data_IF_421352807916
#
_entry.id   IF_421352807916
#
_cell.length_a   1.000
_cell.length_b   1.000
_cell.length_c   1.000
_cell.angle_alpha   90.00
_cell.angle_beta   90.00
_cell.angle_gamma   90.00
#
_symmetry.space_group_name_H-M   'P 1'
#
loop_
_entity.id
_entity.type
_entity.pdbx_description
1 polymer ?
#
# COMPACT_ATOMS: atom_id res chain seq x y z
N UNK A 1 -11.25 36.53 -6.16
CA UNK A 1 -11.35 34.64 -5.55
C UNK A 1 -11.12 34.85 -4.13
N UNK A 2 -11.47 34.29 -3.12
CA UNK A 2 -11.76 34.56 -2.38
C UNK A 2 -10.60 33.69 -1.12
N UNK A 3 -10.03 33.40 -0.31
CA UNK A 3 -9.09 32.79 -0.04
C UNK A 3 -9.78 30.89 0.44
N UNK A 4 -11.52 30.52 0.02
CA UNK A 4 -11.52 30.02 0.53
C UNK A 4 -11.77 29.13 -1.36
N UNK A 5 -12.07 29.85 -2.21
CA UNK A 5 -11.98 29.57 -3.32
C UNK A 5 -10.73 29.14 -3.96
N UNK A 6 -9.47 29.63 -3.77
CA UNK A 6 -8.26 29.50 -3.34
C UNK A 6 -7.71 28.29 -3.47
N UNK A 7 -8.00 27.92 -1.76
CA UNK A 7 -7.82 26.82 -0.87
C UNK A 7 -8.47 25.72 -1.55
N UNK A 8 -9.50 25.50 -2.13
CA UNK A 8 -10.50 24.80 -3.16
C UNK A 8 -9.64 24.24 -4.40
N UNK A 9 -9.57 25.29 -5.02
CA UNK A 9 -8.43 24.98 -6.61
C UNK A 9 -7.07 24.66 -6.04
N UNK A 10 -6.69 24.96 -5.44
CA UNK A 10 -5.86 23.92 -4.37
C UNK A 10 -5.94 22.40 -4.19
N UNK A 11 -6.36 22.35 -3.41
CA UNK A 11 -7.26 21.05 -3.17
C UNK A 11 -7.07 20.31 -4.17
N UNK A 12 -8.31 20.97 -5.19
CA UNK A 12 -8.73 19.89 -6.42
C UNK A 12 -7.66 19.63 -7.62
N UNK A 13 -7.12 20.79 -7.66
CA UNK A 13 -5.74 20.38 -8.66
C UNK A 13 -5.19 19.19 -8.03
N UNK A 14 -4.25 19.50 -6.66
CA UNK A 14 -3.40 18.80 -6.03
C UNK A 14 -3.44 17.23 -5.95
N UNK A 15 -5.17 16.73 -5.64
CA UNK A 15 -5.88 15.49 -5.79
C UNK A 15 -5.79 15.01 -7.28
N UNK A 16 -6.44 16.09 -8.41
CA UNK A 16 -5.83 15.12 -10.15
C UNK A 16 -4.52 15.18 -10.07
N UNK A 17 -3.41 16.18 -9.56
CA UNK A 17 -1.97 15.83 -9.85
C UNK A 17 -1.33 14.47 -8.87
N UNK A 18 -2.54 14.00 -7.83
CA UNK A 18 -2.09 13.33 -7.18
C UNK A 18 -2.24 11.56 -7.61
N UNK A 19 -3.32 11.66 -8.58
CA UNK A 19 -4.19 10.89 -9.60
C UNK A 19 -3.61 10.53 -10.68
N UNK A 20 -3.20 11.39 -11.07
CA UNK A 20 -1.92 11.28 -12.42
C UNK A 20 -0.99 10.78 -12.10
N UNK A 21 -0.07 11.56 -11.10
CA UNK A 21 0.86 10.87 -10.82
C UNK A 21 0.49 9.36 -10.37
N UNK A 22 0.13 8.59 -9.33
CA UNK A 22 -0.39 7.56 -9.30
C UNK A 22 -0.15 6.86 -10.20
N UNK A 23 -1.70 7.38 -11.49
CA UNK A 23 -1.74 6.86 -13.28
C UNK A 23 -0.05 6.49 -13.64
N UNK A 24 0.43 7.23 -13.85
CA UNK A 24 1.89 7.36 -14.34
C UNK A 24 2.77 6.62 -13.70
N UNK A 25 3.14 6.71 -12.57
CA UNK A 25 3.48 5.40 -11.73
C UNK A 25 3.50 3.83 -12.08
N UNK A 26 1.66 3.93 -11.76
CA UNK A 26 1.06 2.74 -12.35
C UNK A 26 1.53 2.36 -14.08
N UNK A 27 1.60 3.08 -14.85
CA UNK A 27 2.23 2.61 -16.52
C UNK A 27 3.67 2.74 -16.46
N UNK A 28 4.51 3.07 -15.79
CA UNK A 28 5.85 2.94 -15.75
C UNK A 28 6.59 1.74 -15.11
N UNK A 29 6.10 1.76 -13.52
CA UNK A 29 7.06 1.05 -12.66
C UNK A 29 5.95 -0.04 -12.65
N UNK A 30 4.90 -0.77 -13.68
CA UNK A 30 4.41 -2.16 -13.39
C UNK A 30 4.13 -2.46 -11.87
N UNK A 31 4.24 -1.18 -10.98
CA UNK A 31 3.16 -1.34 -9.84
C UNK A 31 1.38 -0.40 -9.88
N UNK A 32 0.70 -1.43 -10.38
CA UNK A 32 -0.43 -0.72 -10.23
C UNK A 32 -1.39 0.11 -8.70
N UNK A 33 -2.66 0.51 -9.18
CA UNK A 33 -2.97 1.14 -7.54
C UNK A 33 -3.15 -0.16 -6.78
N UNK A 34 -3.21 -1.37 -7.38
CA UNK A 34 -3.64 -2.64 -6.59
C UNK A 34 -2.25 -2.97 -6.18
N UNK A 35 -1.50 -2.42 -6.00
CA UNK A 35 0.27 -3.26 -5.38
C UNK A 35 0.43 -1.98 -4.59
N UNK A 36 -0.42 -0.71 -4.59
CA UNK A 36 -0.27 0.75 -3.31
C UNK A 36 -1.27 -0.13 -2.25
N UNK A 37 -2.31 -0.44 -2.77
CA UNK A 37 -3.79 -0.77 -1.85
C UNK A 37 -2.94 -1.89 -1.13
N UNK A 38 -2.46 -3.05 -1.71
CA UNK A 38 -2.17 -4.70 -1.36
C UNK A 38 -0.91 -4.69 -0.23
N UNK A 39 0.02 -4.22 -0.91
CA UNK A 39 1.29 -4.06 -0.05
C UNK A 39 1.09 -2.59 1.14
N UNK A 40 1.03 -1.29 0.97
CA UNK A 40 1.07 -0.48 1.84
C UNK A 40 -0.24 0.06 2.71
N UNK A 41 -0.93 -0.26 1.58
CA UNK A 41 -2.61 0.53 2.33
C UNK A 41 -2.98 -0.79 3.31
N UNK A 42 -2.97 -2.39 2.89
CA UNK A 42 -3.49 -3.36 4.10
C UNK A 42 -2.28 -3.19 5.17
N UNK A 43 -0.88 -3.26 4.64
CA UNK A 43 0.09 -3.22 5.65
C UNK A 43 -0.15 -2.35 6.80
N UNK A 44 -0.69 -1.35 6.48
CA UNK A 44 -1.44 -0.17 7.56
C UNK A 44 -2.58 -0.15 8.39
N UNK A 45 -3.26 -1.02 7.58
CA UNK A 45 -4.76 -1.78 8.72
C UNK A 45 -4.46 -2.27 9.34
N UNK A 46 -3.45 -3.67 8.33
CA UNK A 46 -3.26 -4.77 9.41
C UNK A 46 -2.40 -4.18 10.90
N UNK A 47 -1.36 -3.23 10.60
CA UNK A 47 -0.53 -2.82 11.76
C UNK A 47 -1.32 -2.51 12.54
N UNK A 48 -2.23 -1.57 12.30
CA UNK A 48 -3.35 -0.65 13.30
C UNK A 48 -4.18 -1.36 13.71
N UNK A 49 -4.97 -2.51 13.47
CA UNK A 49 -5.50 -3.47 13.71
C UNK A 49 -5.05 -3.98 15.10
N UNK A 50 -3.12 -4.23 14.63
CA UNK A 50 -2.79 -5.05 16.13
C UNK A 50 -1.93 -4.78 16.50
N UNK A 51 -1.76 -3.09 16.60
CA UNK A 51 -1.65 -2.11 17.47
C UNK A 51 -3.12 -2.13 18.49
N UNK A 52 -4.31 -1.99 18.38
CA UNK A 52 -5.22 -2.16 18.64
C UNK A 52 -5.77 -3.21 19.47
N UNK A 53 -5.23 -4.61 19.46
CA UNK A 53 -5.19 -5.82 19.60
C UNK A 53 -4.12 -6.01 21.00
N UNK A 54 -3.11 -5.47 20.38
CA UNK A 54 -1.88 -6.00 21.14
C UNK A 54 -0.66 -4.90 21.91
N UNK A 55 -1.27 -4.01 21.45
CA UNK A 55 -1.01 -2.93 22.12
C UNK A 55 -1.47 -1.40 22.85
N UNK A 56 -3.25 -2.03 22.80
CA UNK A 56 -3.88 -1.01 23.06
C UNK A 56 -3.67 0.73 22.68
N UNK A 57 -3.77 -0.03 21.36
CA UNK A 57 -4.30 1.60 20.60
C UNK A 57 -2.87 2.18 21.04
N UNK A 58 -1.49 1.96 20.84
CA UNK A 58 -0.73 2.82 21.07
C UNK A 58 0.73 2.24 20.34
N UNK A 59 1.23 3.49 20.46
CA UNK A 59 2.89 2.87 19.48
C UNK A 59 3.53 2.40 20.84
N UNK A 60 4.21 1.25 20.99
CA UNK A 60 4.87 0.76 21.39
C UNK A 60 6.29 0.88 21.69
N UNK A 61 7.07 1.20 23.12
CA UNK A 61 8.41 1.36 23.80
C UNK A 61 9.15 1.18 22.33
N UNK A 62 9.77 2.15 22.08
CA UNK A 62 11.16 2.21 21.01
C UNK A 62 12.19 0.58 21.51
N UNK A 63 12.44 -0.08 20.33
CA UNK A 63 13.49 -1.68 20.01
C UNK A 63 14.72 -0.79 19.07
N UNK A 64 15.62 -1.97 19.23
CA UNK A 64 16.49 -1.95 18.54
C UNK A 64 15.75 -2.47 17.25
N UNK A 65 16.43 -1.90 16.06
CA UNK A 65 15.65 -2.17 14.51
C UNK A 65 16.85 -2.77 13.83
N UNK A 66 17.88 -4.19 14.15
CA UNK A 66 18.85 -4.21 13.11
C UNK A 66 18.09 -5.26 12.09
N UNK A 67 16.93 -5.60 12.13
CA UNK A 67 16.28 -6.33 11.23
C UNK A 67 15.39 -5.87 10.24
N UNK A 68 15.92 -4.37 10.59
CA UNK A 68 15.02 -3.65 9.31
C UNK A 68 15.73 -2.34 9.15
N UNK A 69 17.00 -2.45 9.92
CA UNK A 69 18.55 -0.99 9.75
C UNK A 69 18.20 -0.78 8.14
N UNK A 70 18.18 -1.46 6.84
CA UNK A 70 18.45 -1.10 5.60
C UNK A 70 17.45 0.01 5.30
N UNK A 71 16.45 0.52 5.60
CA UNK A 71 15.44 1.20 5.58
C UNK A 71 16.41 2.67 6.05
N UNK A 72 16.72 3.04 6.90
CA UNK A 72 17.48 3.85 7.23
C UNK A 72 18.52 4.62 6.67
N UNK A 73 19.18 3.52 5.71
CA UNK A 73 20.46 3.98 4.78
C UNK A 73 19.66 3.94 2.75
N UNK A 74 18.52 3.89 2.95
CA UNK A 74 17.30 3.98 2.04
C UNK A 74 17.58 5.40 1.12
N UNK A 75 17.35 6.24 2.21
CA UNK A 75 17.24 7.82 1.82
C UNK A 75 18.88 8.16 0.93
N UNK A 76 20.21 7.87 1.47
CA UNK A 76 21.28 7.81 1.01
C UNK A 76 21.00 7.55 -0.98
N UNK A 77 20.73 5.94 -0.40
CA UNK A 77 20.78 5.58 -2.06
C UNK A 77 19.45 6.67 -3.12
N UNK A 78 18.95 7.08 -2.85
CA UNK A 78 17.49 7.63 -3.64
C UNK A 78 18.14 8.60 -3.90
N UNK A 79 18.65 9.36 -2.97
CA UNK A 79 19.32 10.64 -3.50
C UNK A 79 19.58 11.49 -4.85
N UNK A 80 20.97 10.74 -5.07
CA UNK A 80 21.62 10.60 -6.57
C UNK A 80 20.66 9.89 -7.18
N UNK A 81 19.42 8.63 -7.25
CA UNK A 81 18.83 8.22 -8.63
C UNK A 81 17.38 9.74 -8.78
N UNK A 82 16.87 10.66 -7.42
CA UNK A 82 16.52 11.55 -7.88
C UNK A 82 16.95 12.58 -8.46
N UNK A 83 18.27 13.29 -8.24
CA UNK A 83 19.19 13.85 -8.97
C UNK A 83 19.23 13.67 -9.93
N UNK A 84 19.35 12.01 -10.56
CA UNK A 84 19.83 11.95 -11.57
C UNK A 84 18.39 11.86 -12.64
N UNK A 85 16.96 12.18 -12.44
CA UNK A 85 15.87 12.23 -12.53
C UNK A 85 15.33 10.69 -12.57
N UNK A 86 15.95 9.86 -12.05
CA UNK A 86 15.37 8.21 -12.24
C UNK A 86 14.34 8.07 -11.26
N UNK A 87 13.11 9.14 -10.92
CA UNK A 87 12.37 8.94 -9.94
C UNK A 87 11.77 7.43 -10.20
N UNK A 88 11.46 6.40 -11.26
CA UNK A 88 10.89 5.61 -10.92
C UNK A 88 11.81 4.29 -10.39
N UNK A 89 12.99 3.91 -10.30
CA UNK A 89 14.37 3.77 -9.37
C UNK A 89 14.18 3.97 -8.17
N UNK A 90 13.73 5.16 -8.03
CA UNK A 90 13.95 5.36 -6.86
C UNK A 90 12.30 4.76 -5.75
N UNK A 91 11.72 5.26 -6.92
CA UNK A 91 9.87 4.68 -6.32
C UNK A 91 10.09 2.90 -6.28
N UNK A 92 10.95 2.32 -7.01
CA UNK A 92 10.89 0.75 -6.85
C UNK A 92 11.79 0.51 -5.59
N UNK A 93 12.70 1.05 -5.22
CA UNK A 93 13.32 0.72 -3.98
C UNK A 93 13.09 1.20 -2.78
N UNK A 94 11.90 2.26 -3.03
CA UNK A 94 11.22 2.90 -1.54
C UNK A 94 9.79 1.74 -1.41
N UNK A 95 9.56 1.26 -2.41
CA UNK A 95 8.41 0.42 -2.51
C UNK A 95 9.25 -1.54 -2.49
N UNK A 96 10.03 -1.47 -2.56
CA UNK A 96 10.75 -3.13 -2.53
C UNK A 96 11.15 -2.76 -0.81
N UNK A 97 11.05 -1.84 -0.01
CA UNK A 97 11.09 -1.41 1.45
C UNK A 97 9.90 -2.29 2.37
N UNK A 98 8.71 -1.53 1.50
CA UNK A 98 7.45 -2.07 1.84
C UNK A 98 7.38 -3.19 1.74
N UNK A 99 7.38 -3.93 1.12
CA UNK A 99 7.62 -5.23 0.53
C UNK A 99 8.56 -6.30 1.30
N UNK A 100 9.71 -5.90 1.91
CA UNK A 100 10.35 -6.43 3.04
C UNK A 100 9.63 -5.99 4.03
N UNK A 101 8.99 -4.53 4.79
CA UNK A 101 8.21 -4.61 5.76
C UNK A 101 7.07 -6.08 6.22
N UNK A 102 5.86 -5.84 4.81
CA UNK A 102 5.11 -6.97 4.93
C UNK A 102 5.71 -8.28 4.95
N UNK A 103 6.64 -8.74 4.36
CA UNK A 103 7.77 -9.81 4.49
C UNK A 103 8.13 -10.22 5.68
N UNK A 104 8.06 -9.26 6.77
CA UNK A 104 9.11 -8.95 8.04
C UNK A 104 7.76 -10.19 9.17
N UNK A 105 6.56 -8.63 9.02
CA UNK A 105 5.64 -9.18 9.84
C UNK A 105 4.58 -10.43 9.70
N UNK A 106 4.85 -10.99 8.48
CA UNK A 106 4.41 -12.53 8.52
C UNK A 106 5.39 -13.54 8.50
N UNK A 107 6.54 -13.13 8.36
CA UNK A 107 7.98 -14.04 8.70
C UNK A 107 7.84 -14.26 10.69
N UNK A 108 7.62 -13.07 11.15
CA UNK A 108 7.17 -13.54 13.03
C UNK A 108 6.34 -13.10 13.42
N UNK A 109 5.05 -13.24 12.64
CA UNK A 109 3.57 -13.27 13.21
C UNK A 109 3.04 -12.92 14.69
N UNK A 110 3.04 -11.34 14.60
CA UNK A 110 3.27 -11.02 15.92
C UNK A 110 1.63 -11.22 16.54
N UNK A 111 0.82 -11.98 16.28
CA UNK A 111 -0.53 -12.21 16.00
C UNK A 111 0.01 -14.13 16.84
N UNK A 112 1.17 -14.59 16.84
CA UNK A 112 0.90 -16.00 17.46
C UNK A 112 1.98 -16.27 18.69
N UNK A 113 3.12 -14.93 18.54
CA UNK A 113 3.62 -14.17 19.03
C UNK A 113 3.52 -13.77 20.51
N UNK A 114 2.21 -12.91 20.68
CA UNK A 114 1.52 -12.34 21.57
C UNK A 114 1.04 -13.23 22.59
N UNK A 115 0.28 -14.66 22.40
CA UNK A 115 0.16 -15.40 23.13
C UNK A 115 1.39 -16.12 24.26
N UNK A 116 2.74 -16.16 23.58
CA UNK A 116 3.54 -16.80 24.14
C UNK A 116 5.18 -15.39 25.14
N UNK A 117 5.03 -14.91 24.21
CA UNK A 117 6.11 -13.86 24.82
C UNK A 117 5.46 -12.13 24.09
N UNK A 118 4.59 -11.41 24.90
CA UNK A 118 3.68 -10.34 24.04
C UNK A 118 4.91 -9.53 24.60
N UNK A 119 5.51 -8.98 25.08
CA UNK A 119 6.66 -7.90 24.67
C UNK A 119 7.44 -8.11 23.35
N UNK A 120 7.82 -9.61 22.59
CA UNK A 120 8.69 -9.28 21.27
C UNK A 120 7.80 -8.89 20.43
N UNK A 121 6.17 -9.68 20.65
CA UNK A 121 5.25 -9.26 20.01
C UNK A 121 4.98 -7.52 19.59
N UNK A 122 5.05 -7.01 20.71
CA UNK A 122 4.96 -5.53 20.89
C UNK A 122 6.38 -4.99 19.98
N UNK A 123 7.48 -5.78 20.61
CA UNK A 123 8.85 -5.26 20.08
C UNK A 123 8.71 -5.24 18.28
N UNK A 124 7.80 -6.19 17.66
CA UNK A 124 7.82 -6.60 15.83
C UNK A 124 6.93 -5.30 15.56
N UNK A 125 5.89 -5.48 16.03
CA UNK A 125 5.10 -4.12 16.07
C UNK A 125 5.52 -2.70 15.53
N UNK A 126 6.44 -2.44 16.92
CA UNK A 126 7.34 -1.12 16.94
C UNK A 126 7.83 -1.28 15.87
N UNK A 127 8.77 -1.84 15.37
CA UNK A 127 9.63 -2.11 13.91
C UNK A 127 9.21 -1.98 12.99
N UNK A 128 7.82 -2.36 12.65
CA UNK A 128 6.82 -2.58 12.01
C UNK A 128 6.23 -0.70 11.66
N UNK A 129 5.92 -0.05 12.72
CA UNK A 129 5.57 1.13 12.19
C UNK A 129 6.62 2.01 12.77
N UNK A 130 7.75 1.74 12.95
CA UNK A 130 9.06 2.81 12.42
C UNK A 130 9.64 2.31 11.08
N UNK A 131 9.22 1.38 11.06
CA UNK A 131 9.34 1.16 9.10
C UNK A 131 8.35 2.05 8.01
N UNK A 132 7.72 1.76 8.42
CA UNK A 132 6.44 2.54 8.37
C UNK A 132 6.37 4.02 7.94
N UNK A 133 6.92 4.25 9.30
CA UNK A 133 7.54 5.93 9.47
C UNK A 133 8.74 6.34 8.51
N UNK A 134 9.37 5.39 8.74
CA UNK A 134 10.69 5.63 7.39
C UNK A 134 10.40 5.49 5.84
N UNK A 135 9.21 4.54 5.47
CA UNK A 135 8.53 4.65 4.30
C UNK A 135 8.49 5.64 4.06
N UNK A 136 6.75 5.98 4.75
CA UNK A 136 6.46 6.91 4.64
C UNK A 136 7.47 8.53 4.39
N UNK A 137 7.92 8.61 4.88
CA UNK A 137 9.41 10.04 4.17
C UNK A 137 9.56 9.78 3.25
N UNK A 138 10.36 9.14 2.10
CA UNK A 138 10.38 8.28 1.54
C UNK A 138 9.46 8.41 0.15
N UNK A 139 8.26 8.25 0.52
CA UNK A 139 7.46 7.97 -0.52
C UNK A 139 6.61 9.88 -0.53
N UNK A 140 6.73 10.26 0.29
CA UNK A 140 6.29 11.82 0.61
C UNK A 140 6.64 12.79 -0.56
N UNK A 141 7.57 12.33 -1.42
CA UNK A 141 7.72 13.10 -2.94
C UNK A 141 6.91 12.93 -3.69
N UNK A 142 6.40 11.78 -3.68
CA UNK A 142 5.62 10.93 -4.86
C UNK A 142 3.88 11.08 -4.77
N UNK A 143 3.28 10.83 -3.39
CA UNK A 143 2.45 10.77 -2.59
C UNK A 143 2.41 11.69 -1.98
N UNK A 144 2.21 12.91 -1.46
CA UNK A 144 2.11 13.66 -0.33
C UNK A 144 0.89 13.72 0.82
N UNK A 145 0.45 14.18 0.27
CA UNK A 145 -1.05 13.60 1.13
C UNK A 145 -1.38 12.37 1.50
N UNK A 146 -1.45 11.51 0.46
CA UNK A 146 -1.36 9.91 1.30
C UNK A 146 -0.70 9.25 2.32
N UNK A 147 0.88 9.98 2.29
CA UNK A 147 1.96 10.30 3.01
C UNK A 147 1.67 10.89 4.55
N UNK A 148 0.84 12.06 4.32
CA UNK A 148 0.48 12.66 5.65
C UNK A 148 -0.65 11.78 6.09
N UNK A 149 -1.80 11.79 5.65
CA UNK A 149 -2.83 10.59 5.94
C UNK A 149 -2.63 9.20 6.81
N UNK A 150 -1.24 8.34 6.43
CA UNK A 150 -0.93 7.53 6.73
C UNK A 150 -0.13 7.36 7.85
N UNK A 151 0.84 9.01 8.37
CA UNK A 151 1.31 9.76 9.57
C UNK A 151 0.46 10.00 10.59
N UNK A 152 -0.98 10.22 10.21
CA UNK A 152 -2.11 10.75 10.78
C UNK A 152 -2.27 9.22 11.57
N UNK A 153 -2.66 8.47 10.45
CA UNK A 153 -3.48 7.02 10.77
C UNK A 153 -2.70 6.22 11.69
N UNK A 154 -1.33 6.52 11.42
CA UNK A 154 -0.33 6.16 12.59
C UNK A 154 0.18 6.24 14.17
N UNK A 155 -0.46 8.01 13.97
CA UNK A 155 -0.14 9.10 15.04
C UNK A 155 1.15 9.51 15.06
N UNK A 156 1.67 9.22 14.00
CA UNK A 156 3.04 9.89 13.60
C UNK A 156 3.17 11.42 13.73
N UNK A 157 4.08 11.97 13.60
CA UNK A 157 4.23 13.66 13.30
C UNK A 157 4.05 13.71 11.56
N UNK A 158 3.33 14.79 11.64
CA UNK A 158 2.89 15.10 10.51
C UNK A 158 4.42 15.44 9.62
N UNK A 159 4.75 16.42 10.27
CA UNK A 159 6.01 17.50 9.63
C UNK A 159 7.17 16.80 9.99
N UNK A 160 7.59 16.21 8.58
CA UNK A 160 8.97 15.18 8.46
C UNK A 160 10.03 15.52 7.73
N UNK A 161 11.57 15.75 8.26
CA UNK A 161 12.16 16.14 7.01
C UNK A 161 13.08 14.79 6.69
N UNK A 162 13.82 14.81 5.55
CA UNK A 162 14.32 13.55 4.87
C UNK A 162 15.32 12.76 5.75
N UNK A 163 16.21 13.82 6.88
CA UNK A 163 17.28 13.22 7.51
C UNK A 163 16.45 12.86 8.66
N UNK A 164 15.73 12.79 8.61
CA UNK A 164 14.68 11.83 9.69
C UNK A 164 14.27 10.05 9.49
N UNK A 165 14.31 9.83 7.92
CA UNK A 165 14.50 8.84 7.55
C UNK A 165 15.87 7.95 7.70
N UNK A 166 16.94 8.87 7.74
CA UNK A 166 18.00 7.98 8.24
C UNK A 166 18.54 7.57 9.47
N UNK A 167 17.54 7.92 10.18
CA UNK A 167 17.61 7.63 12.01
C UNK A 167 16.46 6.57 12.18
N UNK A 168 16.71 5.87 12.99
CA UNK A 168 15.47 4.57 13.48
C UNK A 168 15.50 5.19 14.88
N UNK A 169 13.76 4.70 15.42
CA UNK A 169 13.92 4.88 16.85
C UNK A 169 12.77 6.53 17.37
N UNK A 170 12.64 7.03 16.08
CA UNK A 170 11.86 7.99 16.38
C UNK A 170 10.22 8.17 16.30
N UNK A 171 9.65 6.88 15.72
CA UNK A 171 8.20 6.78 16.69
C UNK A 171 8.20 6.70 17.88
N UNK A 172 7.51 8.21 18.28
CA UNK A 172 7.19 7.99 19.77
C UNK A 172 6.21 7.33 20.27
N UNK A 173 6.48 6.69 21.28
CA UNK A 173 5.03 6.01 22.45
C UNK A 173 3.73 6.79 22.20
N UNK A 174 2.61 6.38 21.68
CA UNK A 174 1.48 7.43 21.72
C UNK A 174 0.63 6.57 21.49
N UNK A 175 -0.64 7.58 21.49
CA UNK A 175 -2.14 6.73 21.03
C UNK A 175 -2.06 6.85 19.76
N UNK A 176 -2.74 5.70 18.82
CA UNK A 176 -3.10 6.39 17.55
C UNK A 176 -4.31 6.47 17.55
N UNK A 177 -4.86 7.27 16.23
CA UNK A 177 -6.77 7.60 16.20
C UNK A 177 -7.33 6.58 16.24
N UNK A 178 -8.25 6.22 16.66
CA UNK A 178 -9.24 5.10 16.77
C UNK A 178 -10.15 4.95 15.53
N UNK A 179 -10.35 5.72 14.65
CA UNK A 179 -10.73 6.18 13.30
C UNK A 179 -10.03 6.65 12.31
N UNK A 180 -9.34 5.87 11.36
CA UNK A 180 -8.73 6.05 10.37
C UNK A 180 -9.25 5.79 8.68
N UNK A 181 -9.20 6.90 7.82
CA UNK A 181 -9.65 6.49 6.40
C UNK A 181 -8.74 5.14 5.76
N UNK A 182 -9.43 4.52 4.77
CA UNK A 182 -8.74 3.82 4.12
C UNK A 182 -7.25 3.97 3.08
N UNK A 183 -6.44 4.37 3.28
CA UNK A 183 -5.35 5.35 2.13
C UNK A 183 -6.01 4.83 1.09
N UNK A 184 -5.61 3.55 0.40
CA UNK A 184 -5.73 3.26 -0.87
C UNK A 184 -7.04 2.35 -0.83
N UNK A 185 -8.82 3.28 -1.32
CA UNK A 185 -10.12 2.55 -1.12
C UNK A 185 -9.79 1.35 -3.02
N UNK A 186 -10.06 0.33 -2.52
CA UNK A 186 -10.27 -0.07 -4.15
C UNK A 186 -11.70 0.53 -4.43
N UNK A 187 -11.09 1.16 -6.02
CA UNK A 187 -12.36 1.48 -6.70
C UNK A 187 -12.89 -0.03 -6.79
N UNK A 188 -14.22 -0.30 -6.26
CA UNK A 188 -14.93 -1.30 -7.23
C UNK A 188 -15.32 -1.03 -8.48
N UNK A 189 -14.16 -1.21 -9.32
CA UNK A 189 -14.92 -0.90 -10.90
C UNK A 189 -16.64 -0.98 -10.67
N UNK A 190 -17.15 -0.22 -11.09
CA UNK A 190 -18.94 -0.41 -11.41
C UNK A 190 -18.43 -1.09 -12.67
N UNK A 191 -18.52 -2.50 -12.82
CA UNK A 191 -18.70 -3.30 -13.77
C UNK A 191 -20.23 -2.52 -14.14
N UNK A 192 -19.78 -1.85 -15.13
CA UNK A 192 -21.45 -1.21 -15.45
C UNK A 192 -21.51 -2.40 -16.48
N UNK A 193 -22.30 -3.11 -15.33
CA UNK A 193 -23.07 -4.27 -15.92
C UNK A 193 -23.54 -3.88 -17.28
N UNK A 194 -22.99 -3.32 -18.65
CA UNK A 194 -23.77 -3.64 -20.05
C UNK A 194 -24.89 -4.35 -19.67
N UNK A 195 -26.31 -3.90 -19.68
CA UNK A 195 -27.54 -4.66 -20.18
C UNK A 195 -27.00 -5.89 -20.82
N UNK A 196 -26.72 -7.32 -20.33
CA UNK A 196 -26.63 -8.00 -21.25
C UNK A 196 -28.07 -8.08 -22.06
N UNK A 197 -28.05 -7.27 -23.05
CA UNK A 197 -28.59 -7.44 -24.34
C UNK A 197 -28.92 -9.16 -24.37
N UNK A 198 -29.66 -9.68 -23.44
CA UNK A 198 -29.44 -11.42 -24.09
C UNK A 198 -29.90 -11.33 -25.44
N UNK A 199 -28.70 -11.54 -26.13
CA UNK A 199 -28.97 -11.52 -27.28
C UNK A 199 -29.55 -13.05 -27.78
N UNK A 200 -30.77 -13.30 -28.02
CA UNK A 200 -31.21 -14.70 -27.89
C UNK A 200 -30.86 -14.30 -29.48
N UNK A 201 -30.26 -15.45 -30.12
CA UNK A 201 -30.04 -15.60 -31.16
C UNK A 201 -31.75 -16.58 -32.06
N UNK A 202 -31.59 -15.77 -32.79
CA UNK A 202 -33.49 -16.12 -33.84
C UNK A 202 -33.10 -17.88 -34.17
N UNK A 203 -34.12 -18.22 -34.12
CA UNK A 203 -33.66 -20.01 -35.19
C UNK A 203 -33.26 -19.98 -36.33
N UNK A 204 -33.48 -18.72 -37.15
CA UNK A 204 -32.47 -18.68 -38.36
C UNK A 204 -31.02 -19.04 -38.04
N UNK A 205 -30.61 -18.39 -37.02
CA UNK A 205 -29.14 -18.45 -37.17
C UNK A 205 -28.65 -19.69 -36.11
N UNK A 206 -29.71 -20.36 -35.54
CA UNK A 206 -29.42 -21.58 -34.65
C UNK A 206 -29.53 -22.65 -35.89
N UNK A 207 -30.47 -22.44 -37.24
CA UNK A 207 -30.42 -23.20 -38.08
C UNK A 207 -28.85 -23.24 -38.60
N UNK A 208 -28.10 -22.39 -39.02
CA UNK A 208 -26.73 -22.30 -39.63
C UNK A 208 -25.96 -22.62 -39.01
N UNK A 209 -26.06 -23.28 -37.44
CA UNK A 209 -25.28 -24.01 -36.69
C UNK A 209 -25.49 -26.13 -37.30
N UNK A 210 -24.18 -26.49 -37.52
CA UNK A 210 -24.18 -27.60 -38.08
C UNK A 210 -23.26 -28.42 -36.52
N UNK A 211 -24.72 -29.22 -36.03
CA UNK A 211 -24.46 -29.79 -34.97
C UNK A 211 -24.16 -31.19 -35.19
N UNK A 212 -23.36 -32.07 -34.69
CA UNK A 212 -22.47 -33.26 -35.03
C UNK A 212 -22.55 -34.04 -33.59
N UNK A 213 -22.69 -35.22 -33.36
CA UNK A 213 -22.32 -35.90 -32.32
C UNK A 213 -21.31 -36.98 -32.26
N UNK A 214 -20.52 -36.09 -31.76
CA UNK A 214 -18.92 -37.10 -31.44
C UNK A 214 -18.84 -37.60 -30.44
N UNK A 215 -17.92 -38.79 -30.05
CA UNK A 215 -17.51 -40.02 -29.62
C UNK A 215 -16.28 -38.99 -28.66
N UNK A 216 -16.13 -38.79 -27.50
CA UNK A 216 -14.84 -38.75 -26.55
C UNK A 216 -13.81 -39.73 -26.28
N UNK A 217 -12.60 -39.78 -27.07
CA UNK A 217 -12.30 -41.15 -26.78
C UNK A 217 -10.85 -40.73 -26.35
N UNK A 218 -10.26 -39.70 -26.18
CA UNK A 218 -9.42 -39.15 -25.01
C UNK A 218 -9.48 -38.12 -24.44
N UNK A 219 -9.34 -37.70 -23.19
CA UNK A 219 -9.69 -36.55 -22.52
C UNK A 219 -7.66 -35.97 -22.05
N UNK A 220 -7.70 -35.29 -22.22
CA UNK A 220 -6.00 -34.97 -21.01
C UNK A 220 -6.05 -33.37 -20.30
N UNK A 221 -5.73 -33.29 -19.52
CA UNK A 221 -5.54 -32.19 -18.27
C UNK A 221 -4.86 -30.94 -19.69
N UNK A 222 -5.15 -30.15 -19.58
CA UNK A 222 -4.59 -29.02 -20.06
C UNK A 222 -3.55 -27.99 -19.31
N UNK A 223 -2.07 -28.13 -19.63
CA UNK A 223 -1.00 -27.96 -18.93
C UNK A 223 -1.69 -26.38 -17.86
N UNK A 224 -2.15 -25.53 -18.65
CA UNK A 224 -2.49 -24.25 -18.40
C UNK A 224 -4.14 -23.65 -17.85
N UNK A 225 -4.53 -25.01 -17.76
CA UNK A 225 -6.24 -24.67 -17.42
C UNK A 225 -6.18 -25.23 -15.41
#
# INVERSE_FOLDING_TARGET
LTLTERSRVRATATSRLGDELAAAFSVRTGCGEADLADDLGNLVQRTRAMLFRFAEGRIPEPVAGEELAEGTGLAGRLRPLVRELKFHVALEEAMAYVKALNRYINEKKPWELFKKEPEEARAVLYRVVEGLRIASILLTPAMPDKMAELRRALGLKEEVRLEEAERWGLAEPRPIPEEAPVLFPKKEAKVEAKPKEEAWIGIEDFAKVELRVAEVLAAEKHPNA
#
